data_IF_140928211107
#
_entry.id   IF_140928211107
#
_cell.length_a   1.000
_cell.length_b   1.000
_cell.length_c   1.000
_cell.angle_alpha   90.00
_cell.angle_beta   90.00
_cell.angle_gamma   90.00
#
_symmetry.space_group_name_H-M   'P 1'
#
loop_
_entity.id
_entity.type
_entity.pdbx_description
1 polymer ?
#
# COMPACT_ATOMS: atom_id res chain seq x y z
N UNK A 1 -10.89 17.84 13.55
CA UNK A 1 -9.46 17.53 13.17
C UNK A 1 -9.20 18.60 12.02
N UNK A 2 -8.31 19.48 12.20
CA UNK A 2 -7.84 20.48 11.29
C UNK A 2 -8.53 21.08 10.32
N UNK A 3 -10.15 21.22 11.28
CA UNK A 3 -11.20 22.37 10.53
C UNK A 3 -11.87 21.61 9.31
N UNK A 4 -11.25 20.29 8.74
CA UNK A 4 -12.16 18.91 7.69
C UNK A 4 -13.60 19.13 8.25
N UNK A 5 -14.50 19.01 7.40
CA UNK A 5 -16.04 18.84 7.83
C UNK A 5 -16.55 18.06 6.85
N UNK A 6 -15.31 16.85 6.22
CA UNK A 6 -16.30 15.47 4.94
C UNK A 6 -16.18 14.33 5.79
N UNK A 7 -16.49 13.71 4.82
CA UNK A 7 -16.60 11.61 5.33
C UNK A 7 -15.45 10.80 4.65
N UNK A 8 -15.39 9.77 4.88
CA UNK A 8 -14.51 8.62 3.82
C UNK A 8 -15.00 8.98 2.63
N UNK A 9 -16.53 8.96 2.48
CA UNK A 9 -17.20 8.84 1.10
C UNK A 9 -16.81 10.39 0.67
N UNK A 10 -17.04 11.43 0.76
CA UNK A 10 -16.16 12.39 -0.17
C UNK A 10 -14.58 12.35 -0.11
N UNK A 11 -13.67 11.20 0.16
CA UNK A 11 -12.52 11.13 -0.11
C UNK A 11 -12.99 9.95 -1.52
N UNK A 12 -13.56 9.11 -0.67
CA UNK A 12 -13.71 7.85 -1.77
C UNK A 12 -14.19 7.98 -3.10
N UNK A 13 -14.97 9.32 -2.69
CA UNK A 13 -15.76 9.62 -4.37
C UNK A 13 -14.72 9.80 -5.82
N UNK A 14 -13.64 10.33 -5.08
CA UNK A 14 -12.68 11.37 -6.07
C UNK A 14 -11.54 10.20 -6.23
N UNK A 15 -10.95 9.25 -4.92
CA UNK A 15 -10.07 8.09 -5.23
C UNK A 15 -10.45 6.68 -6.21
N UNK A 16 -11.56 6.89 -5.43
CA UNK A 16 -12.51 5.23 -6.48
C UNK A 16 -13.64 5.99 -7.10
N UNK A 17 -13.44 6.48 -8.66
CA UNK A 17 -14.02 6.88 -9.55
C UNK A 17 -15.05 5.60 -9.67
N UNK A 18 -14.79 4.29 -9.89
CA UNK A 18 -15.14 3.38 -10.21
C UNK A 18 -15.41 2.67 -8.38
N UNK A 19 -16.91 2.37 -7.71
CA UNK A 19 -16.97 1.73 -7.15
C UNK A 19 -16.56 0.46 -7.01
N UNK A 20 -15.87 -0.24 -7.87
CA UNK A 20 -15.55 -1.85 -8.03
C UNK A 20 -13.98 -1.73 -7.96
N UNK A 21 -13.42 -0.44 -7.78
CA UNK A 21 -12.25 -0.38 -7.70
C UNK A 21 -12.11 -0.49 -5.99
N UNK A 22 -11.74 -1.38 -5.38
CA UNK A 22 -10.89 -1.79 -3.99
C UNK A 22 -9.72 -1.29 -3.23
N UNK A 23 -8.83 -1.04 -4.16
CA UNK A 23 -7.53 -0.28 -3.45
C UNK A 23 -7.77 1.18 -3.34
N UNK A 24 -7.00 1.74 -2.57
CA UNK A 24 -6.82 3.10 -2.57
C UNK A 24 -5.33 2.98 -2.04
N UNK A 25 -4.11 3.46 -2.69
CA UNK A 25 -2.99 3.31 -2.24
C UNK A 25 -2.38 4.76 -1.42
N UNK A 26 -1.27 4.37 -0.54
CA UNK A 26 -1.20 5.49 0.55
C UNK A 26 -0.62 6.55 -0.42
N UNK A 27 -0.09 6.88 -2.21
CA UNK A 27 0.43 7.66 -2.71
C UNK A 27 -0.88 8.19 -3.09
N UNK A 28 -2.09 7.98 -3.61
CA UNK A 28 -3.25 8.77 -3.89
C UNK A 28 -3.91 9.28 -2.91
N UNK A 29 -3.78 8.91 -1.21
CA UNK A 29 -4.08 9.75 -0.06
C UNK A 29 -3.36 10.81 0.16
N UNK A 30 -1.85 10.69 -0.25
CA UNK A 30 -0.99 11.78 0.22
C UNK A 30 -1.43 12.92 -1.25
N UNK A 31 -1.87 12.55 -2.54
CA UNK A 31 -1.80 12.95 -3.59
C UNK A 31 -3.72 14.09 -3.54
N UNK A 32 -4.48 13.12 -3.08
CA UNK A 32 -5.86 13.99 -1.99
C UNK A 32 -5.22 14.53 -1.28
N UNK A 33 -4.65 14.43 -0.40
CA UNK A 33 -4.73 15.88 1.02
C UNK A 33 -3.60 17.07 0.00
N UNK A 34 -2.62 16.69 -0.75
CA UNK A 34 -2.38 17.60 -1.16
C UNK A 34 -3.09 18.36 -2.35
N UNK A 35 -4.03 18.32 -2.78
CA UNK A 35 -4.79 18.80 -4.16
C UNK A 35 -5.90 19.33 -3.42
N UNK A 36 -6.62 18.55 -2.54
CA UNK A 36 -8.12 18.72 -1.98
C UNK A 36 -8.06 19.28 -0.06
N UNK A 37 -7.06 18.76 0.33
CA UNK A 37 -6.44 20.16 1.64
C UNK A 37 -5.40 20.41 1.77
N UNK A 38 -4.94 21.37 0.72
CA UNK A 38 -3.26 22.17 0.40
C UNK A 38 -2.96 22.67 1.98
N UNK A 39 -3.95 22.92 2.62
CA UNK A 39 -3.14 23.70 4.04
C UNK A 39 -2.52 22.83 5.21
N UNK A 40 -2.80 21.48 4.57
CA UNK A 40 -1.36 20.53 5.42
C UNK A 40 -0.82 19.72 4.62
N UNK A 41 0.35 19.51 5.52
CA UNK A 41 1.04 19.08 4.51
C UNK A 41 1.11 17.46 4.94
N UNK A 42 1.31 16.33 3.93
CA UNK A 42 1.42 14.98 4.89
C UNK A 42 2.34 14.45 3.73
N UNK A 43 2.79 13.02 4.75
CA UNK A 43 3.85 12.00 4.10
C UNK A 43 3.25 11.11 5.04
N UNK A 44 4.64 9.60 4.49
CA UNK A 44 4.60 8.61 5.22
C UNK A 44 5.61 8.07 5.08
N UNK A 45 5.84 7.15 6.31
CA UNK A 45 6.88 6.30 6.53
C UNK A 45 6.49 4.82 6.39
N UNK A 46 7.74 3.34 6.12
CA UNK A 46 7.71 2.71 6.44
C UNK A 46 8.37 2.09 7.47
N UNK A 47 8.07 0.67 8.10
CA UNK A 47 9.03 0.08 9.14
C UNK A 47 8.77 0.65 10.46
N UNK A 48 7.69 1.33 10.66
CA UNK A 48 7.26 2.12 11.85
C UNK A 48 6.78 1.14 12.66
N UNK A 49 6.76 1.18 14.41
CA UNK A 49 6.97 1.05 15.28
C UNK A 49 5.99 1.51 16.25
N UNK A 50 5.23 0.50 17.00
CA UNK A 50 4.26 1.20 18.06
C UNK A 50 4.80 2.61 18.96
N UNK A 51 6.36 2.61 19.14
CA UNK A 51 6.89 3.65 19.67
C UNK A 51 6.73 5.00 18.93
N UNK A 52 7.07 4.99 17.71
CA UNK A 52 6.95 5.82 16.74
C UNK A 52 5.69 6.31 16.31
N UNK A 53 4.43 5.93 16.64
CA UNK A 53 3.03 5.76 16.75
C UNK A 53 2.61 6.59 17.98
N UNK A 54 3.24 5.73 19.05
CA UNK A 54 2.91 6.94 20.50
C UNK A 54 3.08 8.12 20.58
N UNK A 55 4.24 8.12 19.75
CA UNK A 55 4.99 9.73 19.95
C UNK A 55 4.62 10.45 19.02
N UNK A 56 3.80 10.68 17.86
CA UNK A 56 3.45 10.95 17.05
C UNK A 56 1.81 11.73 17.64
N UNK A 57 1.39 10.41 18.37
CA UNK A 57 0.07 10.61 18.73
C UNK A 57 -0.24 11.56 20.03
N UNK A 58 0.79 11.27 21.18
CA UNK A 58 1.26 12.22 21.98
C UNK A 58 2.05 13.46 22.00
N UNK A 59 2.42 14.07 20.50
CA UNK A 59 2.63 14.97 19.67
C UNK A 59 1.12 15.76 19.83
N UNK A 60 0.51 14.94 19.37
CA UNK A 60 -0.74 15.46 18.68
C UNK A 60 -1.38 15.60 17.60
N UNK A 61 -0.43 14.57 16.93
CA UNK A 61 -0.62 13.77 15.69
C UNK A 61 -1.52 12.72 15.13
N UNK A 62 -2.40 12.81 14.58
CA UNK A 62 -3.16 11.60 13.92
C UNK A 62 -2.49 11.13 13.08
N UNK A 63 -2.11 9.64 13.09
CA UNK A 63 -1.46 8.99 12.31
C UNK A 63 -2.35 7.65 11.28
N UNK A 64 -2.31 7.79 10.00
CA UNK A 64 -3.26 6.54 9.43
C UNK A 64 -2.30 5.43 9.15
N UNK A 65 -2.94 4.17 9.50
CA UNK A 65 -1.70 3.05 9.35
C UNK A 65 -2.65 2.31 8.11
N UNK A 66 -2.64 1.31 7.32
CA UNK A 66 -2.42 0.20 6.48
C UNK A 66 -2.43 -0.99 7.27
N UNK A 67 -3.24 -1.30 6.85
CA UNK A 67 -3.19 -3.11 8.01
C UNK A 67 -3.81 -4.10 7.21
N UNK A 68 -3.76 -5.29 7.47
CA UNK A 68 -4.21 -6.53 6.88
C UNK A 68 -5.45 -7.16 8.57
N UNK A 69 -6.62 -6.87 7.92
CA UNK A 69 -7.68 -7.79 8.52
C UNK A 69 -8.59 -8.81 8.10
N UNK A 70 -9.36 -9.65 8.56
CA UNK A 70 -10.25 -10.90 8.39
C UNK A 70 -11.57 -9.82 8.34
N UNK A 71 -11.83 -9.91 6.83
CA UNK A 71 -13.70 -9.60 6.43
C UNK A 71 -14.89 -10.89 7.38
N UNK A 72 -15.49 -10.44 7.78
CA UNK A 72 -16.85 -11.83 8.15
C UNK A 72 -17.09 -12.22 7.05
N UNK A 73 -17.33 -13.88 6.32
CA UNK A 73 -17.73 -14.38 5.57
C UNK A 73 -18.97 -13.71 4.85
N UNK A 74 -19.75 -12.73 5.79
CA UNK A 74 -21.24 -11.98 4.98
C UNK A 74 -20.81 -10.81 4.59
N UNK A 75 -19.37 -10.21 4.57
CA UNK A 75 -18.88 -9.08 3.95
C UNK A 75 -18.02 -9.50 2.91
N UNK A 76 -18.38 -9.34 1.73
CA UNK A 76 -17.69 -9.10 0.06
C UNK A 76 -17.15 -10.49 0.30
N UNK A 77 -17.97 -11.63 0.46
CA UNK A 77 -17.17 -12.99 0.15
C UNK A 77 -15.89 -13.14 1.40
N UNK A 78 -15.61 -12.20 2.44
CA UNK A 78 -15.02 -12.88 3.77
C UNK A 78 -13.22 -12.85 3.43
N UNK A 79 -12.86 -13.37 4.15
CA UNK A 79 -11.36 -13.32 4.01
C UNK A 79 -10.63 -12.25 4.23
N UNK A 80 -8.89 -12.62 4.06
CA UNK A 80 -7.95 -11.48 4.29
C UNK A 80 -8.19 -10.08 3.71
N UNK A 81 -8.06 -8.84 3.93
CA UNK A 81 -8.57 -7.93 2.93
C UNK A 81 -7.57 -6.83 4.01
N UNK A 82 -6.87 -6.05 3.03
CA UNK A 82 -6.59 -4.12 3.72
C UNK A 82 -7.27 -3.48 3.91
N UNK A 83 -7.01 -2.75 4.82
CA UNK A 83 -7.89 -1.70 5.71
C UNK A 83 -6.90 -0.37 5.99
N UNK A 84 -7.41 0.77 5.97
CA UNK A 84 -7.04 1.74 6.11
C UNK A 84 -7.43 2.27 8.02
N UNK A 85 -6.74 2.37 9.26
CA UNK A 85 -7.43 2.51 10.41
C UNK A 85 -6.48 3.81 10.69
N UNK A 86 -7.22 4.87 11.62
CA UNK A 86 -7.16 6.36 11.81
C UNK A 86 -6.95 6.01 13.51
N UNK A 87 -5.68 6.11 13.77
CA UNK A 87 -5.39 6.31 15.34
C UNK A 87 -5.13 7.93 15.59
N UNK A 88 -6.00 7.77 16.94
CA UNK A 88 -6.15 9.07 17.33
C UNK A 88 -5.59 9.19 18.96
N UNK A 89 -5.53 8.34 19.58
CA UNK A 89 -5.01 8.35 20.95
C UNK A 89 -4.36 6.78 21.08
N UNK A 90 -3.83 6.42 22.62
CA UNK A 90 -3.27 5.70 22.95
C UNK A 90 -3.58 5.26 24.72
N UNK A 91 -3.67 4.29 25.08
CA UNK A 91 -3.52 4.08 26.55
C UNK A 91 -2.06 2.96 26.71
N UNK A 92 -1.40 2.90 27.60
CA UNK A 92 -0.34 2.32 27.76
C UNK A 92 -0.26 1.47 28.95
N UNK A 93 -1.69 1.33 29.65
CA UNK A 93 -1.96 0.77 30.99
C UNK A 93 -2.79 -0.51 30.56
N UNK A 94 -3.58 -0.36 29.34
CA UNK A 94 -4.73 -0.89 28.70
C UNK A 94 -3.92 -1.90 27.75
N UNK A 95 -2.23 -1.22 27.20
CA UNK A 95 -1.48 -1.61 25.85
C UNK A 95 -2.27 -1.94 24.51
N UNK A 96 -3.24 -0.39 23.90
CA UNK A 96 -4.06 -0.25 23.45
C UNK A 96 -3.51 1.09 22.18
N UNK A 97 -4.54 0.88 21.18
CA UNK A 97 -4.46 2.40 20.47
C UNK A 97 -6.29 2.84 20.41
N UNK A 98 -6.47 4.27 20.39
CA UNK A 98 -7.99 4.78 19.93
C UNK A 98 -8.29 4.60 18.72
N UNK A 99 -8.99 4.48 17.93
CA UNK A 99 -9.08 4.22 16.56
C UNK A 99 -10.72 4.81 15.39
N UNK A 100 -9.90 5.09 14.64
CA UNK A 100 -11.75 5.24 13.75
C UNK A 100 -11.61 4.37 12.86
N UNK A 101 -12.12 3.63 12.96
CA UNK A 101 -12.31 2.07 11.61
C UNK A 101 -13.47 3.04 10.75
N UNK A 102 -12.88 2.94 9.14
CA UNK A 102 -14.09 3.04 8.28
C UNK A 102 -15.05 2.00 8.06
N UNK A 103 -14.51 0.63 8.40
CA UNK A 103 -15.92 -0.38 8.22
C UNK A 103 -16.44 -0.93 9.36
N UNK A 104 -16.31 -0.51 11.31
CA UNK A 104 -16.61 -1.14 12.37
C UNK A 104 -17.17 0.16 13.21
N UNK A 105 -17.00 1.64 12.82
CA UNK A 105 -17.42 2.80 13.04
C UNK A 105 -16.05 3.48 14.17
N UNK A 106 -16.74 4.71 14.93
CA UNK A 106 -16.04 5.27 15.62
C UNK A 106 -15.12 4.67 16.81
N UNK A 107 -14.40 5.19 17.39
CA UNK A 107 -13.21 5.01 19.36
C UNK A 107 -13.58 3.68 19.21
N UNK A 108 -12.99 2.68 18.08
CA UNK A 108 -12.96 1.59 18.68
C UNK A 108 -11.48 1.33 19.71
N UNK A 109 -10.96 0.34 20.23
CA UNK A 109 -9.91 0.11 20.60
C UNK A 109 -9.20 -0.99 20.20
N UNK A 110 -7.76 -0.68 19.30
CA UNK A 110 -6.89 -2.50 19.15
C UNK A 110 -5.99 -2.02 20.17
N UNK A 111 -5.33 -3.45 20.59
CA UNK A 111 -4.48 -4.04 21.11
C UNK A 111 -3.63 -3.75 20.10
N UNK A 112 -1.96 -3.16 20.58
CA UNK A 112 -0.16 -2.52 20.01
C UNK A 112 -0.37 -4.22 19.19
N UNK A 113 -0.47 -5.35 19.69
CA UNK A 113 -0.09 -6.88 19.45
C UNK A 113 -1.09 -6.92 17.82
N UNK A 114 -2.20 -6.63 18.08
CA UNK A 114 -2.97 -7.14 16.85
C UNK A 114 -3.29 -6.15 16.09
N UNK A 115 -2.36 -4.90 16.43
CA UNK A 115 -2.49 -3.83 15.09
C UNK A 115 -1.10 -4.25 14.42
N UNK A 116 -0.35 -4.51 14.99
CA UNK A 116 1.31 -4.93 14.14
C UNK A 116 0.98 -6.19 13.61
N UNK A 117 0.20 -7.51 14.02
CA UNK A 117 0.27 -8.47 13.36
C UNK A 117 -0.29 -8.15 11.73
N UNK A 118 -1.19 -7.30 11.85
CA UNK A 118 -2.33 -6.66 10.82
C UNK A 118 -1.06 -6.10 10.12
N UNK A 119 -0.54 -5.15 10.53
CA UNK A 119 -0.01 -4.06 10.02
C UNK A 119 1.30 -4.49 9.47
N UNK A 120 2.16 -5.56 9.52
CA UNK A 120 3.35 -6.01 8.81
C UNK A 120 2.96 -6.75 7.46
N UNK A 121 1.62 -6.31 7.16
CA UNK A 121 1.14 -7.50 5.73
C UNK A 121 1.75 -5.86 4.99
N UNK A 122 1.47 -4.42 5.69
CA UNK A 122 1.83 -3.59 4.73
C UNK A 122 2.82 -2.71 5.03
N UNK A 123 4.11 -3.73 5.33
CA UNK A 123 6.18 -3.28 5.70
C UNK A 123 5.51 -2.42 6.79
N UNK A 124 4.48 -1.85 7.63
CA UNK A 124 4.55 -1.02 8.64
C UNK A 124 4.18 0.24 8.29
N UNK A 125 3.16 0.71 7.07
CA UNK A 125 3.38 2.20 7.08
C UNK A 125 2.10 3.05 7.36
N UNK A 126 2.75 3.90 8.03
CA UNK A 126 1.96 5.05 8.66
C UNK A 126 2.22 6.43 7.84
N UNK A 127 0.62 6.96 7.62
CA UNK A 127 0.85 8.41 6.88
C UNK A 127 0.08 9.19 8.05
N UNK A 128 1.30 10.56 8.15
CA UNK A 128 0.67 11.65 9.10
C UNK A 128 0.13 13.00 8.33
N UNK A 129 -0.43 13.55 9.12
CA UNK A 129 -0.69 14.46 8.48
C UNK A 129 -0.64 15.74 9.64
N UNK A 130 0.11 17.29 9.23
CA UNK A 130 0.20 18.12 9.71
C UNK A 130 0.36 19.42 9.31
N UNK A 131 0.14 21.05 9.97
CA UNK A 131 -0.33 22.09 9.54
C UNK A 131 1.54 22.36 9.38
N UNK A 132 2.09 23.20 8.36
CA UNK A 132 3.33 23.24 7.78
C UNK A 132 4.26 23.94 9.19
N UNK A 133 3.51 24.77 9.94
CA UNK A 133 4.37 25.21 11.12
C UNK A 133 4.87 24.10 12.12
N UNK A 134 4.52 23.06 11.95
CA UNK A 134 5.04 22.01 12.83
C UNK A 134 5.77 21.10 12.43
N UNK A 135 6.25 21.27 11.28
CA UNK A 135 7.35 20.50 10.58
C UNK A 135 8.72 20.47 11.41
N UNK A 136 9.26 21.30 12.32
CA UNK A 136 10.06 20.98 13.00
C UNK A 136 10.06 19.44 13.90
N UNK A 137 8.76 20.19 14.46
CA UNK A 137 8.02 19.03 15.44
C UNK A 137 7.93 17.68 14.84
N UNK A 138 7.82 17.89 13.64
CA UNK A 138 7.57 16.47 12.80
C UNK A 138 9.21 15.61 12.51
N UNK A 139 10.04 16.68 12.13
CA UNK A 139 11.36 16.37 11.89
C UNK A 139 11.90 15.43 13.54
N UNK A 140 11.83 15.86 14.27
CA UNK A 140 12.33 15.69 15.56
C UNK A 140 11.71 14.24 16.23
N UNK A 141 10.22 14.12 16.12
CA UNK A 141 9.43 13.04 16.21
C UNK A 141 9.95 11.87 15.21
N UNK A 142 10.16 12.03 14.18
CA UNK A 142 11.32 10.93 12.94
C UNK A 142 12.33 10.98 13.11
N UNK A 143 12.97 11.79 13.70
CA UNK A 143 14.91 11.63 13.76
C UNK A 143 15.26 11.33 12.61
N UNK A 144 15.86 10.17 12.17
CA UNK A 144 16.48 9.79 11.11
C UNK A 144 15.88 9.45 10.01
N UNK A 145 14.49 9.14 10.59
CA UNK A 145 13.47 8.10 9.67
C UNK A 145 12.58 9.53 8.89
N UNK A 146 13.51 10.70 8.90
CA UNK A 146 12.93 12.11 8.42
C UNK A 146 13.50 11.90 7.14
N UNK A 147 14.23 11.51 7.03
CA UNK A 147 14.70 10.75 5.47
C UNK A 147 14.46 9.50 4.78
N UNK A 148 13.65 9.45 3.91
CA UNK A 148 13.03 8.48 3.77
C UNK A 148 14.33 7.32 3.09
N UNK A 149 14.98 7.51 2.49
CA UNK A 149 16.70 6.40 2.31
C UNK A 149 16.66 6.00 3.57
N UNK A 150 17.11 6.17 4.64
CA UNK A 150 17.14 6.03 6.09
C UNK A 150 16.55 5.08 6.64
N UNK A 151 14.96 5.66 6.47
CA UNK A 151 13.72 4.91 6.64
C UNK A 151 13.59 3.58 6.39
N UNK A 152 14.13 3.26 4.62
CA UNK A 152 13.79 2.18 3.88
C UNK A 152 15.18 1.59 4.58
N UNK A 153 16.46 1.98 4.33
CA UNK A 153 17.37 0.97 4.84
C UNK A 153 16.90 0.59 6.60
N UNK A 154 16.16 1.35 6.80
CA UNK A 154 15.57 0.72 9.03
C UNK A 154 14.80 -0.20 8.06
N UNK A 155 13.85 -0.19 7.62
CA UNK A 155 12.31 -1.36 7.00
C UNK A 155 13.31 -2.33 6.19
N UNK A 156 14.15 -2.27 5.64
CA UNK A 156 14.97 -3.52 5.35
C UNK A 156 15.84 -4.26 6.15
N UNK A 157 16.36 -3.78 7.27
CA UNK A 157 17.04 -4.34 8.10
C UNK A 157 15.87 -5.24 9.21
N UNK A 158 14.88 -4.30 9.63
CA UNK A 158 13.65 -5.12 10.19
C UNK A 158 13.45 -6.37 9.39
N UNK A 159 12.89 -6.40 8.16
CA UNK A 159 12.36 -7.21 7.55
C UNK A 159 13.40 -8.55 7.49
N UNK A 160 14.79 -8.71 7.02
CA UNK A 160 15.62 -9.12 7.51
C UNK A 160 15.99 -9.91 8.73
N UNK A 161 15.60 -8.93 10.20
CA UNK A 161 15.96 -9.99 11.42
C UNK A 161 14.50 -10.36 11.55
N UNK A 162 13.24 -10.18 11.30
CA UNK A 162 12.02 -10.56 11.22
C UNK A 162 12.24 -12.56 10.27
N UNK A 163 13.00 -12.22 8.96
CA UNK A 163 13.17 -13.45 7.99
C UNK A 163 14.13 -14.25 8.95
N UNK A 164 15.25 -13.69 9.98
CA UNK A 164 15.95 -14.50 10.59
C UNK A 164 15.06 -15.12 11.80
N UNK A 165 13.85 -14.98 12.75
CA UNK A 165 13.42 -15.06 13.55
C UNK A 165 12.85 -16.28 12.85
N UNK A 166 12.10 -15.95 11.92
CA UNK A 166 10.92 -16.84 11.61
C UNK A 166 10.95 -17.04 9.66
N UNK A 167 12.13 -17.74 9.21
CA UNK A 167 11.97 -17.84 7.91
C UNK A 167 10.78 -18.17 7.48
N UNK A 168 9.77 -18.50 7.92
CA UNK A 168 8.43 -18.97 7.19
C UNK A 168 7.46 -18.04 7.03
N UNK A 169 7.93 -16.06 7.54
CA UNK A 169 6.82 -15.49 7.50
C UNK A 169 7.08 -14.99 5.80
N UNK A 170 5.89 -15.26 5.48
CA UNK A 170 5.39 -15.10 4.01
C UNK A 170 5.42 -13.02 4.25
N UNK A 171 4.98 -12.48 4.88
CA UNK A 171 5.44 -11.01 5.04
C UNK A 171 6.46 -10.45 5.03
N UNK A 172 7.12 -11.16 6.08
CA UNK A 172 8.43 -10.63 6.19
C UNK A 172 9.44 -10.49 4.81
N UNK A 173 9.02 -11.31 4.51
CA UNK A 173 9.73 -12.05 2.34
C UNK A 173 9.52 -11.01 1.98
N UNK A 174 7.72 -10.58 1.91
CA UNK A 174 7.48 -9.75 1.12
C UNK A 174 7.98 -8.13 1.19
N UNK A 175 8.00 -7.95 2.49
CA UNK A 175 8.32 -6.59 3.15
C UNK A 175 9.94 -6.20 3.01
N UNK A 176 10.56 -7.42 2.65
CA UNK A 176 12.34 -7.57 2.38
C UNK A 176 12.03 -6.64 0.62
N UNK A 177 11.17 -7.59 -0.12
CA UNK A 177 11.19 -7.41 -1.46
C UNK A 177 10.86 -5.56 -1.85
N UNK A 178 10.02 -5.12 -0.83
CA UNK A 178 9.27 -4.06 -1.43
C UNK A 178 10.28 -3.08 -1.00
N UNK A 179 11.00 -3.27 -0.16
CA UNK A 179 12.01 -2.45 0.52
C UNK A 179 13.46 -2.48 -0.57
N UNK A 180 13.61 -3.39 -0.99
CA UNK A 180 14.71 -4.07 -2.04
C UNK A 180 14.43 -3.15 -3.11
N UNK A 181 12.95 -2.89 -3.79
CA UNK A 181 12.22 -2.48 -4.90
C UNK A 181 12.16 -1.12 -4.85
N UNK A 182 12.38 -0.19 -3.53
CA UNK A 182 12.85 1.62 -3.54
C UNK A 182 14.24 1.33 -3.91
N UNK A 183 14.89 0.63 -3.48
CA UNK A 183 16.45 1.14 -4.17
C UNK A 183 16.68 0.41 -5.17
N UNK A 184 15.95 -0.11 -6.23
CA UNK A 184 15.81 -0.67 -7.36
C UNK A 184 16.74 -1.96 -7.53
N UNK A 185 16.66 -2.58 -6.64
CA UNK A 185 18.11 -3.83 -5.85
C UNK A 185 16.89 -5.15 -6.96
N UNK A 186 15.98 -5.17 -8.21
CA UNK A 186 15.08 -5.54 -8.50
C UNK A 186 15.39 -7.30 -8.75
N UNK A 187 16.42 -7.90 -8.81
CA UNK A 187 16.74 -9.10 -8.55
C UNK A 187 16.53 -9.72 -7.41
N UNK A 188 17.13 -9.17 -6.22
CA UNK A 188 17.08 -9.43 -4.76
C UNK A 188 15.67 -9.38 -4.45
N UNK A 189 14.81 -8.15 -5.22
CA UNK A 189 13.57 -8.38 -4.60
C UNK A 189 12.36 -9.75 -5.36
N UNK A 190 12.73 -9.68 -6.55
CA UNK A 190 11.87 -11.15 -7.35
C UNK A 190 12.15 -12.51 -6.72
N UNK A 191 13.54 -12.53 -5.82
CA UNK A 191 13.74 -13.49 -5.41
C UNK A 191 13.05 -14.21 -3.89
N UNK A 192 13.09 -12.37 -3.19
CA UNK A 192 12.05 -12.29 -2.03
C UNK A 192 10.90 -12.63 -2.28
N UNK A 193 10.22 -11.86 -2.83
CA UNK A 193 8.54 -11.78 -3.77
C UNK A 193 8.45 -13.77 -3.99
N UNK A 194 9.36 -14.41 -5.01
CA UNK A 194 9.28 -15.80 -5.48
C UNK A 194 9.13 -15.92 -3.62
N UNK A 195 10.24 -16.28 -2.86
CA UNK A 195 10.23 -16.93 -1.41
C UNK A 195 8.29 -16.34 -0.66
N UNK A 196 8.33 -15.20 -0.71
CA UNK A 196 6.96 -14.85 -0.06
C UNK A 196 6.05 -15.60 -0.51
N UNK A 197 5.86 -15.49 -1.80
CA UNK A 197 4.51 -16.35 -2.93
C UNK A 197 4.53 -17.88 -2.76
N UNK A 198 6.16 -17.78 -2.47
CA UNK A 198 5.74 -19.82 -2.57
C UNK A 198 5.55 -20.15 -1.00
N UNK A 199 6.12 -19.78 0.40
CA UNK A 199 5.55 -20.41 1.77
C UNK A 199 3.86 -19.73 1.57
N UNK A 200 3.63 -18.48 0.90
CA UNK A 200 2.02 -17.96 0.84
C UNK A 200 1.49 -17.05 0.99
N UNK A 201 0.43 -16.09 0.57
CA UNK A 201 0.23 -14.99 1.19
C UNK A 201 -1.49 -15.00 0.54
N UNK A 202 -1.82 -14.43 1.88
CA UNK A 202 -3.39 -14.20 1.01
C UNK A 202 -3.87 -13.50 0.21
N UNK A 203 -4.91 -14.38 -0.44
CA UNK A 203 -4.81 -14.15 -1.91
C UNK A 203 -5.80 -12.99 -2.54
N UNK A 204 -5.82 -12.29 -1.69
CA UNK A 204 -6.22 -10.63 -2.14
C UNK A 204 -4.95 -10.19 -1.91
N UNK A 205 -3.79 -10.31 -1.34
CA UNK A 205 -2.47 -9.33 -1.21
C UNK A 205 -2.02 -8.74 -2.74
N UNK A 206 -1.79 -9.59 -3.56
CA UNK A 206 -2.16 -8.63 -5.09
C UNK A 206 -3.04 -7.67 -5.92
N UNK A 207 -4.14 -7.27 -5.21
CA UNK A 207 -4.55 -6.31 -4.75
C UNK A 207 -4.35 -4.55 -4.65
N UNK A 208 -3.46 -5.25 -3.57
CA UNK A 208 -2.92 -3.65 -2.70
C UNK A 208 -1.58 -3.73 -2.78
N UNK A 209 -0.77 -4.78 -3.68
CA UNK A 209 0.65 -4.51 -3.62
C UNK A 209 1.02 -4.77 -4.61
N UNK A 210 1.76 -4.03 -5.54
CA UNK A 210 2.75 -4.53 -6.58
C UNK A 210 3.94 -4.42 -6.68
N UNK A 211 4.63 -3.94 -5.94
CA UNK A 211 6.37 -4.92 -6.05
C UNK A 211 6.36 -5.36 -6.85
N UNK A 212 6.06 -6.85 -6.63
CA UNK A 212 6.51 -8.17 -7.23
C UNK A 212 6.37 -7.89 -8.94
N UNK A 213 5.09 -7.35 -9.64
CA UNK A 213 5.26 -6.57 -11.03
C UNK A 213 6.31 -5.66 -11.58
N UNK A 214 6.83 -4.59 -10.92
CA UNK A 214 7.75 -4.35 -10.93
C UNK A 214 9.17 -4.96 -11.27
N UNK A 215 9.49 -5.69 -9.87
CA UNK A 215 10.65 -6.45 -9.69
C UNK A 215 10.70 -7.44 -11.13
N UNK A 216 9.49 -7.99 -11.52
CA UNK A 216 9.44 -9.08 -12.64
C UNK A 216 10.34 -8.18 -13.55
N UNK A 217 9.07 -7.46 -13.75
CA UNK A 217 9.68 -6.55 -15.24
C UNK A 217 10.90 -5.80 -15.32
N UNK A 218 11.70 -5.49 -14.57
CA UNK A 218 12.69 -5.33 -14.61
C UNK A 218 13.93 -6.25 -14.48
N UNK A 219 13.42 -7.31 -14.94
CA UNK A 219 14.73 -8.78 -14.23
C UNK A 219 13.52 -9.34 -15.42
N UNK A 220 13.57 -8.66 -16.67
CA UNK A 220 12.59 -9.64 -17.70
C UNK A 220 12.16 -10.51 -17.54
N UNK A 221 11.50 -10.83 -16.59
CA UNK A 221 10.09 -12.15 -16.09
C UNK A 221 9.33 -12.17 -16.77
N UNK A 222 8.76 -11.48 -17.78
CA UNK A 222 7.65 -10.91 -17.79
C UNK A 222 6.33 -12.71 -18.11
N UNK A 223 7.16 -13.78 -18.73
CA UNK A 223 6.13 -14.87 -18.18
C UNK A 223 5.29 -15.02 -17.20
N UNK A 224 6.54 -15.03 -15.63
CA UNK A 224 5.84 -14.86 -14.16
C UNK A 224 4.99 -13.63 -14.16
N UNK A 225 5.20 -12.24 -14.83
CA UNK A 225 4.55 -11.28 -14.21
C UNK A 225 2.99 -11.51 -14.91
N UNK A 226 3.41 -12.05 -16.23
CA UNK A 226 1.80 -12.18 -16.81
C UNK A 226 0.80 -12.87 -15.84
N UNK A 227 1.32 -14.30 -15.67
CA UNK A 227 1.37 -15.07 -14.83
C UNK A 227 0.23 -15.00 -13.43
N UNK A 228 1.56 -13.67 -13.09
CA UNK A 228 0.81 -13.43 -11.47
C UNK A 228 0.09 -12.20 -11.59
N UNK A 229 -0.50 -11.89 -12.82
CA UNK A 229 -1.54 -10.85 -13.26
C UNK A 229 -2.58 -11.61 -13.63
N UNK A 230 -2.62 -12.78 -14.57
CA UNK A 230 -3.64 -13.44 -14.86
C UNK A 230 -4.30 -14.07 -13.55
N UNK A 231 -3.63 -14.39 -12.87
CA UNK A 231 -4.03 -15.37 -11.08
C UNK A 231 -4.90 -14.13 -10.68
N UNK A 232 -4.10 -12.89 -10.58
CA UNK A 232 -4.91 -11.60 -9.60
C UNK A 232 -5.92 -11.50 -10.49
N UNK A 233 -6.28 -11.23 -11.69
CA UNK A 233 -7.85 -10.48 -12.31
C UNK A 233 -8.51 -11.61 -12.60
N UNK A 234 -7.77 -12.87 -12.72
CA UNK A 234 -8.85 -13.39 -12.23
C UNK A 234 -9.93 -14.21 -10.72
N UNK A 235 -9.31 -13.65 -10.36
CA UNK A 235 -9.77 -13.59 -8.44
C UNK A 235 -9.99 -11.85 -8.42
N UNK A 236 -10.14 -11.40 -9.32
CA UNK A 236 -10.15 -9.54 -8.83
C UNK A 236 -10.13 -9.16 -10.58
N UNK A 237 -11.14 -9.18 -10.94
CA UNK A 237 -11.67 -8.65 -12.61
C UNK A 237 -11.63 -6.80 -12.50
N UNK A 238 -11.70 -6.39 -11.61
CA UNK A 238 -10.88 -4.64 -11.27
C UNK A 238 -9.52 -4.35 -10.55
N UNK A 239 -8.76 -4.94 -11.21
CA UNK A 239 -7.86 -4.83 -10.73
C UNK A 239 -7.03 -4.21 -11.76
N UNK A 240 -6.64 -2.78 -12.15
CA UNK A 240 -6.16 -2.37 -13.05
C UNK A 240 -4.71 -2.13 -13.21
N UNK A 241 -4.33 -2.29 -12.05
CA UNK A 241 -2.45 -2.10 -12.08
C UNK A 241 -2.58 -3.60 -12.89
N UNK A 242 -2.52 -4.83 -12.43
CA UNK A 242 -2.86 -5.93 -12.77
C UNK A 242 -3.17 -6.04 -14.43
N UNK A 243 -3.63 -5.62 -14.73
CA UNK A 243 -3.99 -5.24 -16.56
C UNK A 243 -2.83 -4.19 -16.93
N UNK A 244 -2.13 -3.41 -16.44
CA UNK A 244 -1.55 -2.23 -16.90
C UNK A 244 0.10 -3.13 -16.75
N UNK A 245 0.22 -4.48 -16.06
CA UNK A 245 1.31 -4.11 -15.67
C UNK A 245 1.42 -5.69 -16.91
N UNK A 246 0.15 -6.59 -17.29
CA UNK A 246 0.25 -7.39 -18.28
C UNK A 246 0.39 -7.06 -19.17
N UNK A 247 -0.23 -5.47 -19.62
CA UNK A 247 -0.11 -5.02 -21.30
C UNK A 247 1.43 -4.66 -21.49
N UNK A 248 2.25 -4.14 -20.04
CA UNK A 248 3.91 -3.85 -20.18
C UNK A 248 4.43 -5.26 -20.39
N UNK A 249 3.97 -6.07 -19.85
CA UNK A 249 5.09 -7.38 -20.38
C UNK A 249 4.59 -8.07 -21.82
N UNK A 250 3.53 -7.62 -21.73
CA UNK A 250 3.02 -8.44 -23.28
C UNK A 250 3.54 -7.75 -24.42
N UNK A 251 4.01 -6.21 -23.91
CA UNK A 251 4.38 -5.33 -25.33
C UNK A 251 6.11 -6.18 -25.12
N UNK A 252 6.44 -5.84 -24.06
CA UNK A 252 8.44 -6.66 -24.13
C UNK A 252 8.15 -7.86 -24.62
N UNK A 253 7.47 -9.01 -25.08
CA UNK A 253 6.70 -10.06 -25.38
C UNK A 253 6.61 -9.68 -26.86
N UNK A 254 6.06 -8.86 -27.42
CA UNK A 254 5.47 -8.08 -28.72
C UNK A 254 4.78 -8.72 -29.11
N UNK A 255 4.21 -8.65 -27.98
CA UNK A 255 2.00 -8.94 -28.19
C UNK A 255 1.84 -7.41 -27.92
N UNK A 256 1.77 -6.59 -29.13
CA UNK A 256 1.42 -5.29 -28.88
C UNK A 256 0.18 -5.18 -28.80
N UNK A 257 -1.01 -6.00 -29.88
CA UNK A 257 -2.31 -6.01 -29.49
C UNK A 257 -3.00 -6.49 -28.33
N UNK A 258 -2.09 -7.47 -27.35
CA UNK A 258 -2.86 -7.81 -26.14
C UNK A 258 -2.62 -6.82 -25.28
N UNK A 259 -1.40 -5.93 -25.60
CA UNK A 259 -0.55 -5.16 -24.54
C UNK A 259 -1.55 -3.89 -24.60
N UNK A 260 -2.29 -3.58 -25.66
CA UNK A 260 -3.25 -2.44 -26.25
C UNK A 260 -4.49 -2.79 -25.63
N UNK A 261 -5.09 -4.05 -26.00
CA UNK A 261 -5.97 -4.75 -24.90
C UNK A 261 -6.56 -4.49 -23.40
N UNK A 262 -4.96 -4.92 -22.86
CA UNK A 262 -4.96 -4.78 -21.28
C UNK A 262 -4.96 -3.17 -20.97
N UNK A 263 -4.06 -2.38 -21.43
CA UNK A 263 -4.11 -0.67 -21.12
C UNK A 263 -5.78 -0.47 -21.28
N UNK A 264 -6.13 -0.78 -22.71
CA UNK A 264 -8.06 -0.14 -22.50
C UNK A 264 -8.42 -0.56 -21.12
N UNK A 265 -7.81 -2.21 -20.71
CA UNK A 265 -8.82 -2.93 -19.89
C UNK A 265 -8.70 -1.93 -18.53
N UNK A 266 -7.50 -1.69 -17.96
CA UNK A 266 -6.87 -0.85 -16.79
C UNK A 266 -7.96 0.65 -17.30
N UNK A 267 -8.02 1.22 -18.60
CA UNK A 267 -8.82 2.26 -18.25
C UNK A 267 -10.24 1.84 -18.32
N UNK A 268 -10.90 0.71 -18.60
CA UNK A 268 -12.62 0.25 -18.37
C UNK A 268 -12.76 1.02 -16.80
N UNK A 269 -12.01 -0.03 -16.30
CA UNK A 269 -11.92 0.34 -14.67
C UNK A 269 -11.98 1.79 -14.10
N UNK A 270 -10.72 2.22 -14.32
CA UNK A 270 -10.18 3.63 -14.20
C UNK A 270 -10.07 4.78 -15.54
N UNK A 271 -10.99 5.30 -15.85
CA UNK A 271 -10.75 6.64 -17.21
C UNK A 271 -10.31 6.92 -17.14
N UNK A 272 -9.66 7.79 -15.56
CA UNK A 272 -8.26 8.45 -15.13
C UNK A 272 -6.86 7.89 -15.51
N UNK A 273 -6.64 6.73 -15.32
CA UNK A 273 -5.84 6.11 -14.70
C UNK A 273 -4.37 6.36 -15.36
N UNK A 274 -3.18 7.49 -15.20
CA UNK A 274 -2.66 7.98 -15.94
C UNK A 274 -1.70 7.24 -16.61
N UNK A 275 -1.11 6.38 -15.74
CA UNK A 275 -0.21 5.38 -16.40
C UNK A 275 -0.72 4.10 -17.44
N UNK A 276 -1.70 3.97 -17.75
CA UNK A 276 -2.48 3.34 -18.57
C UNK A 276 -2.78 4.16 -20.39
N UNK A 277 -3.02 5.57 -19.20
CA UNK A 277 -3.14 6.82 -20.75
C UNK A 277 -2.04 6.98 -21.47
N UNK A 278 -0.82 6.87 -20.60
CA UNK A 278 0.41 6.84 -20.92
C UNK A 278 1.09 5.50 -21.71
N UNK A 279 0.91 4.24 -21.22
CA UNK A 279 1.03 3.19 -22.22
C UNK A 279 0.79 3.17 -23.19
N UNK A 280 -0.75 3.93 -23.17
CA UNK A 280 -1.70 3.75 -24.83
C UNK A 280 -0.94 4.49 -25.54
N UNK A 281 -0.35 5.70 -25.45
CA UNK A 281 0.16 6.71 -26.02
C UNK A 281 1.70 6.79 -26.72
N UNK A 282 2.48 5.80 -25.39
CA UNK A 282 3.56 5.36 -25.74
C UNK A 282 3.60 4.05 -26.87
N UNK A 283 2.40 3.67 -26.93
CA UNK A 283 2.30 2.47 -28.47
C UNK A 283 1.61 3.05 -29.22
N UNK A 284 1.53 4.58 -29.27
CA UNK A 284 0.91 4.77 -30.48
C UNK A 284 -0.83 4.78 -30.61
N UNK A 285 -1.35 4.26 -29.66
CA UNK A 285 -2.94 3.84 -29.66
C UNK A 285 -4.11 4.90 -28.52
N UNK A 286 -5.08 5.01 -29.10
CA UNK A 286 -6.37 5.61 -28.65
C UNK A 286 -6.69 4.90 -27.05
N UNK A 287 -6.82 5.98 -26.61
CA UNK A 287 -8.21 4.96 -25.10
C UNK A 287 -9.18 4.11 -25.83
#
# INVERSE_FOLDING_TARGET
MYGWAGDQFDISDLLKPDRGDKNVNIEELVYYVRTQAGWLNVDFRVGGTIDVLRSFLAGGYPVIVEKGFTLDPTDGGGGWAGHYLLLTGFDDAEGVFLTQDSNKGPDRKVSYAELDEGWQAFNRVFLYLYLPEAQPEIDRLLGEDADPDRNRERALEAARLEIERDAEDAFAWFNLGTNLVYFERYGEAAAAYDTALGIGLPWRFTRYQFGPYIAYFHQGRFEELIELADYTLFRTQKAEESSLWRGWARYRLGDLYGAIEDFRAALAVNPYYQDALYALDFVGASP
#
